data_IF_565119588942
#
_entry.id   IF_565119588942
#
_cell.length_a   1.000
_cell.length_b   1.000
_cell.length_c   1.000
_cell.angle_alpha   90.00
_cell.angle_beta   90.00
_cell.angle_gamma   90.00
#
_symmetry.space_group_name_H-M   'P 1'
#
loop_
_entity.id
_entity.type
_entity.pdbx_description
1 polymer ?
#
# COMPACT_ATOMS: atom_id res chain seq x y z
N UNK A 1 13.47 23.21 -22.89
CA UNK A 1 11.77 23.11 -23.14
C UNK A 1 11.39 21.78 -23.19
N UNK A 2 11.54 21.12 -21.87
CA UNK A 2 10.46 19.87 -21.96
C UNK A 2 9.06 19.98 -21.64
N UNK A 3 8.30 19.87 -22.44
CA UNK A 3 6.73 20.27 -21.95
C UNK A 3 5.96 18.75 -21.55
N UNK A 4 4.79 18.99 -20.80
CA UNK A 4 4.21 18.03 -20.04
C UNK A 4 3.88 17.30 -21.33
N UNK A 5 3.75 17.73 -22.35
CA UNK A 5 3.30 16.85 -23.52
C UNK A 5 4.75 15.70 -24.13
N UNK A 6 5.58 16.19 -23.71
CA UNK A 6 6.96 15.42 -24.58
C UNK A 6 7.55 14.26 -23.18
N UNK A 7 7.32 14.95 -21.70
CA UNK A 7 7.29 14.01 -20.72
C UNK A 7 6.35 12.85 -21.28
N UNK A 8 5.14 13.18 -21.36
CA UNK A 8 4.23 11.91 -21.33
C UNK A 8 4.14 10.99 -23.03
N UNK A 9 4.79 11.64 -24.09
CA UNK A 9 5.01 10.69 -24.97
C UNK A 9 6.66 10.03 -24.64
N UNK A 10 7.37 10.31 -24.29
CA UNK A 10 8.99 9.71 -24.11
C UNK A 10 7.99 8.26 -22.66
N UNK A 11 7.23 9.17 -21.79
CA UNK A 11 7.11 7.86 -21.42
C UNK A 11 6.09 6.55 -21.55
N UNK A 12 5.62 7.19 -22.36
CA UNK A 12 4.46 6.04 -23.28
C UNK A 12 5.41 5.11 -24.03
N UNK A 13 6.32 5.69 -24.75
CA UNK A 13 6.96 4.90 -25.84
C UNK A 13 8.12 4.11 -24.76
N UNK A 14 9.21 4.62 -23.60
CA UNK A 14 9.41 4.00 -22.70
C UNK A 14 8.91 2.63 -22.05
N UNK A 15 7.78 3.18 -21.67
CA UNK A 15 6.69 2.04 -21.01
C UNK A 15 6.35 0.94 -22.08
N UNK A 16 5.93 1.32 -23.60
CA UNK A 16 5.76 0.06 -24.36
C UNK A 16 7.08 -0.65 -24.79
N UNK A 17 8.09 0.26 -24.70
CA UNK A 17 9.57 -0.41 -25.00
C UNK A 17 10.03 -1.38 -24.16
N UNK A 18 9.53 -1.19 -23.20
CA UNK A 18 9.74 -1.59 -21.36
C UNK A 18 8.73 -3.43 -21.92
N UNK A 19 7.34 -3.45 -22.17
CA UNK A 19 7.03 -4.46 -22.56
C UNK A 19 7.27 -5.04 -23.66
N UNK A 20 7.85 -4.78 -24.30
CA UNK A 20 8.27 -5.62 -26.10
C UNK A 20 9.45 -5.87 -25.57
N UNK A 21 10.34 -5.56 -25.00
CA UNK A 21 11.60 -5.97 -24.40
C UNK A 21 11.33 -7.16 -23.59
N UNK A 22 10.01 -7.52 -23.34
CA UNK A 22 10.32 -8.31 -22.57
C UNK A 22 10.16 -8.32 -20.58
N UNK A 23 9.71 -6.76 -20.18
CA UNK A 23 9.95 -6.18 -19.17
C UNK A 23 8.35 -6.58 -18.96
N UNK A 24 7.83 -7.70 -18.03
CA UNK A 24 6.92 -8.13 -17.08
C UNK A 24 6.71 -6.93 -15.94
N UNK A 25 5.64 -6.39 -16.58
CA UNK A 25 5.13 -5.31 -15.52
C UNK A 25 3.57 -5.51 -14.83
N UNK A 26 3.35 -6.88 -14.84
CA UNK A 26 2.26 -7.38 -14.39
C UNK A 26 2.54 -7.97 -12.95
N UNK A 27 3.74 -7.87 -12.27
CA UNK A 27 4.55 -8.13 -10.79
C UNK A 27 4.22 -7.04 -10.19
N UNK A 28 4.42 -5.98 -10.89
CA UNK A 28 4.21 -3.93 -10.72
C UNK A 28 3.59 -3.92 -9.99
N UNK A 29 2.53 -4.30 -11.08
CA UNK A 29 0.80 -4.38 -10.60
C UNK A 29 0.44 -4.67 -9.82
N UNK A 30 0.54 -6.41 -9.26
CA UNK A 30 0.56 -7.01 -8.69
C UNK A 30 0.79 -6.26 -7.20
N UNK A 31 1.74 -5.87 -6.85
CA UNK A 31 2.11 -5.27 -5.62
C UNK A 31 1.13 -4.13 -4.99
N UNK A 32 0.84 -3.56 -5.83
CA UNK A 32 -0.15 -2.07 -5.74
C UNK A 32 -1.28 -2.59 -5.31
N UNK A 33 -1.87 -4.26 -5.20
CA UNK A 33 -3.00 -4.43 -5.12
C UNK A 33 -3.07 -4.82 -3.75
N UNK A 34 -1.58 -5.32 -3.02
CA UNK A 34 -2.04 -5.92 -1.69
C UNK A 34 -2.36 -4.70 -0.57
N UNK A 35 -3.09 -4.57 -0.13
CA UNK A 35 -3.75 -3.78 0.84
C UNK A 35 -2.38 -3.43 2.05
N UNK A 36 -1.84 -2.45 2.63
CA UNK A 36 -0.96 -2.44 3.93
C UNK A 36 -0.99 -2.96 4.91
N UNK A 37 -2.55 -3.49 5.72
CA UNK A 37 -3.45 -4.03 6.16
C UNK A 37 -3.23 -6.12 6.12
N UNK A 38 -3.16 -6.49 4.81
CA UNK A 38 -3.03 -7.23 4.30
C UNK A 38 -2.64 -8.36 5.31
N UNK A 39 -1.64 -7.82 6.11
CA UNK A 39 -0.75 -9.51 6.98
C UNK A 39 -0.84 -8.78 8.48
N UNK A 40 -1.90 -7.70 8.63
CA UNK A 40 -1.99 -7.22 10.12
C UNK A 40 -3.26 -8.05 11.10
N UNK A 41 -2.88 -7.73 12.23
CA UNK A 41 -4.07 -8.48 13.16
C UNK A 41 -5.31 -7.20 13.15
N UNK A 42 -6.44 -7.55 13.08
CA UNK A 42 -7.64 -6.87 13.15
C UNK A 42 -8.14 -6.50 14.66
N UNK A 43 -7.94 -5.58 15.64
CA UNK A 43 -8.41 -5.28 16.79
C UNK A 43 -9.58 -4.23 16.86
N UNK A 44 -10.82 -4.44 17.30
CA UNK A 44 -12.35 -3.61 17.89
C UNK A 44 -11.96 -3.16 18.91
N UNK A 45 -12.01 -2.21 19.09
CA UNK A 45 -12.05 -1.03 19.84
C UNK A 45 -13.28 0.10 20.01
N UNK A 46 -13.43 0.81 21.04
CA UNK A 46 -14.22 2.25 20.96
C UNK A 46 -13.25 3.45 21.47
N UNK A 47 -13.13 4.24 21.03
CA UNK A 47 -12.32 5.22 20.94
C UNK A 47 -12.87 6.19 22.32
N UNK A 48 -11.56 6.36 22.99
CA UNK A 48 -12.12 6.93 24.56
C UNK A 48 -11.96 8.37 24.80
N UNK A 49 -12.05 9.18 23.96
CA UNK A 49 -11.77 10.43 24.12
C UNK A 49 -12.74 11.45 23.73
N UNK A 50 -14.20 11.23 23.00
CA UNK A 50 -15.37 11.76 23.20
C UNK A 50 -16.57 10.62 23.58
N UNK A 51 -17.88 11.38 24.81
CA UNK A 51 -18.79 10.39 24.74
C UNK A 51 -19.57 9.84 23.75
N UNK A 52 -19.05 10.13 22.31
CA UNK A 52 -19.75 9.49 21.22
C UNK A 52 -19.25 8.21 21.01
N UNK A 53 -17.86 7.44 21.80
CA UNK A 53 -17.07 6.50 21.83
C UNK A 53 -17.32 5.46 20.24
N UNK A 54 -17.14 6.34 19.19
CA UNK A 54 -16.82 5.99 17.72
C UNK A 54 -16.60 4.31 18.26
N UNK A 55 -16.52 3.42 16.97
CA UNK A 55 -16.25 2.07 16.84
C UNK A 55 -14.58 2.52 15.82
N UNK A 56 -13.48 1.91 16.86
CA UNK A 56 -12.54 1.91 15.28
C UNK A 56 -12.07 0.49 15.14
N UNK A 57 -11.03 0.38 14.14
CA UNK A 57 -10.48 -0.96 13.99
C UNK A 57 -9.38 -0.33 13.72
N UNK A 58 -8.30 -1.09 14.87
CA UNK A 58 -6.77 -0.98 14.95
C UNK A 58 -6.24 -2.38 13.72
N UNK A 59 -5.29 -1.92 12.97
CA UNK A 59 -4.30 -2.95 12.46
C UNK A 59 -3.17 -3.34 13.05
N UNK A 60 -2.72 -3.97 14.08
CA UNK A 60 -1.31 -4.02 14.28
C UNK A 60 -0.54 -5.39 13.50
N UNK A 61 0.63 -4.40 13.34
CA UNK A 61 1.95 -5.96 12.38
C UNK A 61 2.30 -6.66 13.75
N UNK A 62 2.75 -8.02 13.64
CA UNK A 62 3.51 -8.61 14.28
C UNK A 62 2.30 -9.89 14.90
N UNK A 63 2.91 -11.14 15.36
CA UNK A 63 2.27 -12.70 15.02
C UNK A 63 1.79 -13.05 16.44
N UNK A 64 1.76 -11.57 17.46
CA UNK A 64 1.55 -11.97 18.81
C UNK A 64 2.66 -13.01 19.62
N UNK A 65 3.56 -12.92 18.98
CA UNK A 65 4.88 -13.53 19.79
C UNK A 65 5.40 -12.52 20.92
N UNK A 66 5.82 -13.22 21.96
CA UNK A 66 6.35 -12.55 23.04
C UNK A 66 7.61 -12.12 22.85
N UNK A 67 8.51 -12.22 21.70
CA UNK A 67 9.92 -11.94 20.96
C UNK A 67 9.43 -10.56 20.31
N UNK A 68 8.17 -10.32 19.45
CA UNK A 68 7.59 -9.30 18.88
C UNK A 68 7.41 -7.90 19.48
N UNK A 69 7.87 -7.03 18.89
CA UNK A 69 7.05 -5.58 19.38
C UNK A 69 6.40 -5.29 18.44
N UNK A 70 5.06 -4.97 19.55
CA UNK A 70 3.92 -4.88 18.30
C UNK A 70 3.75 -3.08 17.32
N UNK A 71 3.73 -2.87 15.86
CA UNK A 71 3.68 -1.50 15.69
C UNK A 71 2.35 -1.61 14.47
N UNK A 72 1.79 -0.58 15.01
CA UNK A 72 0.31 -0.55 14.66
C UNK A 72 0.74 0.40 13.00
N UNK A 73 -0.41 -0.42 11.98
CA UNK A 73 0.33 0.27 10.84
C UNK A 73 -1.33 1.20 10.69
N UNK A 74 -1.30 2.36 9.88
CA UNK A 74 -2.04 3.65 9.16
C UNK A 74 -2.13 3.81 8.01
#
# INVERSE_FOLDING_TARGET
MSSRRDFLKISTVGGVAASVFGFDLQPAYAQVRELKIARTTETRSTCPYCAVSCGVIIHTLGDKSRNVTPAVVH
#
